data_IF_488298570765
#
_entry.id   IF_488298570765
#
_cell.length_a   1.000
_cell.length_b   1.000
_cell.length_c   1.000
_cell.angle_alpha   90.00
_cell.angle_beta   90.00
_cell.angle_gamma   90.00
#
_symmetry.space_group_name_H-M   'P 1'
#
loop_
_entity.id
_entity.type
_entity.pdbx_description
1 polymer ?
#
# COMPACT_ATOMS: atom_id res chain seq x y z
N UNK A 1 11.17 15.72 -0.72
CA UNK A 1 11.02 14.21 -0.76
C UNK A 1 10.32 13.36 0.15
N UNK A 2 10.74 13.68 1.18
CA UNK A 2 10.46 12.62 2.94
C UNK A 2 8.81 12.87 2.87
N UNK A 3 8.78 14.12 2.60
CA UNK A 3 7.27 14.65 2.92
C UNK A 3 6.14 14.11 2.03
N UNK A 4 6.46 13.93 0.61
CA UNK A 4 5.42 13.03 -0.48
C UNK A 4 5.63 11.22 0.10
N UNK A 5 6.94 10.93 0.22
CA UNK A 5 6.86 9.77 0.46
C UNK A 5 6.20 9.28 1.60
N UNK A 6 5.71 9.78 2.96
CA UNK A 6 4.93 9.68 3.84
C UNK A 6 3.35 10.08 3.71
N UNK A 7 3.05 10.90 2.31
CA UNK A 7 1.87 11.01 2.20
C UNK A 7 1.31 9.85 1.08
N UNK A 8 2.28 9.48 0.31
CA UNK A 8 2.30 7.64 -0.52
C UNK A 8 2.17 7.13 0.78
N UNK A 9 2.70 6.75 1.36
CA UNK A 9 2.40 5.54 2.38
C UNK A 9 1.34 5.49 3.21
N UNK A 10 0.27 6.38 3.59
CA UNK A 10 -0.97 6.29 3.91
C UNK A 10 -1.72 5.47 2.74
N UNK A 11 -2.37 6.00 1.58
CA UNK A 11 -2.85 5.01 1.09
C UNK A 11 -2.20 3.55 0.96
N UNK A 12 -0.88 3.26 0.58
CA UNK A 12 -0.11 1.99 0.89
C UNK A 12 -0.33 1.27 2.43
N UNK A 13 -0.58 1.70 3.60
CA UNK A 13 -0.76 1.36 4.94
C UNK A 13 -2.32 1.19 4.72
N UNK A 14 -3.23 1.92 4.70
CA UNK A 14 -4.57 1.29 4.31
C UNK A 14 -5.13 0.13 3.33
N UNK A 15 -4.23 0.53 2.16
CA UNK A 15 -4.79 -0.88 0.76
C UNK A 15 -4.26 -2.17 1.86
N UNK A 16 -2.90 -2.34 2.50
CA UNK A 16 -2.44 -3.18 3.17
C UNK A 16 -2.56 -3.65 4.71
N UNK A 17 -3.89 -2.92 5.67
CA UNK A 17 -4.55 -3.19 6.15
C UNK A 17 -6.09 -3.90 5.90
N UNK A 18 -6.46 -3.14 5.25
CA UNK A 18 -7.87 -3.83 4.61
C UNK A 18 -7.43 -5.12 4.14
N UNK A 19 -5.80 -5.45 3.22
CA UNK A 19 -6.04 -6.58 2.53
C UNK A 19 -5.69 -7.80 4.29
N UNK A 20 -4.72 -7.58 5.21
CA UNK A 20 -4.77 -7.68 6.41
C UNK A 20 -6.03 -8.27 7.29
N UNK A 21 -7.05 -7.58 7.28
CA UNK A 21 -8.40 -7.50 7.87
C UNK A 21 -9.15 -8.65 7.41
N UNK A 22 -9.21 -8.68 5.97
CA UNK A 22 -9.72 -9.51 4.76
C UNK A 22 -9.45 -11.01 5.84
N UNK A 23 -7.88 -11.04 5.21
CA UNK A 23 -7.16 -11.92 5.78
C UNK A 23 -7.67 -12.77 7.03
N UNK A 24 -7.70 -11.87 8.05
CA UNK A 24 -7.77 -12.26 9.69
C UNK A 24 -9.28 -12.63 10.05
N UNK A 25 -10.51 -12.09 9.08
CA UNK A 25 -11.44 -12.49 8.90
C UNK A 25 -12.60 -13.41 8.75
N UNK A 26 -12.15 -13.57 7.36
CA UNK A 26 -12.65 -14.64 5.92
C UNK A 26 -11.62 -15.53 5.54
N UNK A 27 -10.34 -15.31 5.62
CA UNK A 27 -9.01 -16.43 5.61
C UNK A 27 -9.41 -17.31 6.54
N UNK A 28 -9.30 -18.97 5.99
CA UNK A 28 -9.48 -20.19 6.80
C UNK A 28 -7.68 -20.73 6.60
N UNK A 29 -7.08 -19.50 7.70
CA UNK A 29 -6.03 -19.36 8.20
C UNK A 29 -5.81 -20.45 9.47
N UNK A 30 -4.43 -20.98 9.60
CA UNK A 30 -4.56 -21.61 10.87
C UNK A 30 -4.20 -21.22 11.98
N UNK A 31 -4.40 -21.16 13.15
CA UNK A 31 -3.84 -20.69 14.15
C UNK A 31 -2.53 -19.94 14.44
N UNK A 32 -1.76 -20.81 13.78
CA UNK A 32 -0.30 -20.43 13.52
C UNK A 32 0.14 -19.37 12.90
N UNK A 33 -1.04 -19.50 11.72
CA UNK A 33 -0.73 -18.49 10.49
C UNK A 33 -1.08 -16.65 10.97
N UNK A 34 -2.59 -17.09 11.95
CA UNK A 34 -3.03 -15.68 12.30
C UNK A 34 -2.32 -15.07 13.55
N UNK A 35 -1.43 -15.82 14.26
CA UNK A 35 -0.32 -15.49 15.47
C UNK A 35 0.60 -14.95 14.75
N UNK A 36 0.84 -15.14 13.27
CA UNK A 36 2.41 -14.47 12.47
C UNK A 36 1.39 -13.42 12.12
N UNK A 37 0.34 -13.30 11.30
CA UNK A 37 0.33 -11.90 11.09
C UNK A 37 -0.25 -10.87 12.01
N UNK A 38 -0.85 -11.13 13.09
CA UNK A 38 -0.60 -10.29 14.00
C UNK A 38 0.31 -10.09 14.48
N UNK A 39 1.85 -10.35 14.40
CA UNK A 39 3.15 -9.83 14.77
C UNK A 39 3.68 -9.14 13.52
N UNK A 40 3.29 -9.02 12.29
CA UNK A 40 3.39 -7.92 11.58
C UNK A 40 2.39 -6.53 11.68
N UNK A 41 1.57 -6.38 12.22
CA UNK A 41 0.34 -5.72 12.89
C UNK A 41 1.10 -4.14 13.36
N UNK A 42 2.31 -4.09 14.13
CA UNK A 42 3.23 -3.36 15.03
C UNK A 42 4.25 -2.76 13.68
N UNK A 43 4.29 -3.50 12.70
CA UNK A 43 5.09 -2.75 11.35
C UNK A 43 4.34 -1.35 10.85
N UNK A 44 3.08 -1.71 10.68
CA UNK A 44 1.76 -1.13 10.57
C UNK A 44 1.68 0.25 11.04
N UNK A 45 1.45 0.04 12.36
CA UNK A 45 1.16 1.01 13.83
C UNK A 45 3.00 1.99 13.43
N UNK A 46 3.74 1.59 13.49
CA UNK A 46 4.83 2.40 12.93
C UNK A 46 4.87 2.75 12.35
N UNK A 47 4.21 2.58 10.69
CA UNK A 47 3.95 3.27 9.59
C UNK A 47 3.26 4.51 9.54
N UNK A 48 2.15 4.25 10.52
CA UNK A 48 0.86 5.29 10.71
C UNK A 48 2.13 6.12 11.83
N UNK A 49 2.14 5.87 12.54
CA UNK A 49 2.92 6.91 13.40
C UNK A 49 4.26 8.06 12.41
N UNK A 50 4.70 7.26 11.54
CA UNK A 50 5.16 8.17 10.75
C UNK A 50 4.52 9.22 9.35
N UNK A 51 3.17 8.65 9.68
CA UNK A 51 2.28 9.56 8.57
C UNK A 51 1.91 10.37 9.53
N UNK A 52 1.72 10.01 10.78
CA UNK A 52 1.71 10.92 12.02
C UNK A 52 1.98 12.20 12.02
N UNK A 53 3.06 12.12 11.31
CA UNK A 53 4.01 13.77 11.36
C UNK A 53 3.97 14.17 10.64
N UNK A 54 2.79 14.26 9.48
CA UNK A 54 1.81 15.13 8.51
C UNK A 54 0.83 15.79 8.94
N UNK A 55 -0.13 14.86 9.64
CA UNK A 55 -1.51 15.23 10.16
C UNK A 55 -1.59 14.23 11.26
N UNK A 56 -2.02 14.84 12.33
CA UNK A 56 -2.06 14.41 13.53
C UNK A 56 -3.44 12.96 13.99
N UNK A 57 -4.31 13.70 13.09
CA UNK A 57 -5.28 12.24 12.83
C UNK A 57 -5.24 11.02 12.62
N UNK A 58 -4.10 11.06 12.23
CA UNK A 58 -3.16 9.64 11.16
C UNK A 58 -2.87 8.55 13.00
N UNK A 59 -3.00 9.35 13.89
CA UNK A 59 -2.29 9.30 15.39
C UNK A 59 -3.62 8.22 15.89
N UNK A 60 -4.89 8.39 15.33
CA UNK A 60 -5.85 7.70 15.98
C UNK A 60 -6.04 6.19 15.19
N UNK A 61 -5.21 6.22 14.30
CA UNK A 61 -4.84 4.43 13.47
C UNK A 61 -3.99 4.10 13.98
N UNK A 62 -3.23 4.42 14.71
CA UNK A 62 -1.42 4.33 15.67
C UNK A 62 -2.55 3.58 16.50
N UNK A 63 -3.42 3.94 17.13
CA UNK A 63 -3.52 3.73 18.84
C UNK A 63 -4.69 2.84 18.94
N UNK A 64 -5.88 2.98 17.46
CA UNK A 64 -6.48 1.72 17.58
C UNK A 64 -5.30 0.40 17.01
N UNK A 65 -4.69 0.28 16.12
CA UNK A 65 -4.05 -0.68 15.70
C UNK A 65 -3.46 -1.36 17.19
N UNK A 66 -2.35 -0.17 17.79
CA UNK A 66 -1.49 -0.54 19.21
C UNK A 66 -2.86 -1.92 19.89
N UNK A 67 -3.83 -0.72 20.50
CA UNK A 67 -4.51 -0.97 21.36
C UNK A 67 -5.24 -2.23 21.09
N UNK A 68 -5.82 -2.68 19.44
CA UNK A 68 -6.10 -3.95 19.10
C UNK A 68 -4.77 -4.98 18.84
N UNK A 69 -3.77 -4.60 19.25
CA UNK A 69 -2.36 -5.68 19.26
C UNK A 69 -2.13 -6.05 20.10
N UNK A 70 -2.08 -4.72 21.19
CA UNK A 70 -2.38 -5.23 22.66
C UNK A 70 -2.96 -6.63 23.36
N UNK A 71 -4.04 -6.50 22.78
CA UNK A 71 -5.39 -7.24 23.46
C UNK A 71 -5.48 -8.95 22.63
N UNK A 72 -4.57 -9.02 21.22
CA UNK A 72 -4.05 -10.25 20.58
C UNK A 72 -3.00 -11.42 21.07
N UNK A 73 -3.33 -12.52 22.13
CA UNK A 73 -2.70 -13.08 21.89
C UNK A 73 -1.67 -14.09 20.90
N UNK A 74 -0.10 -13.82 20.49
CA UNK A 74 0.49 -13.82 19.68
C UNK A 74 0.96 -15.46 20.28
N UNK A 75 0.47 -16.08 20.87
CA UNK A 75 1.07 -17.86 21.10
C UNK A 75 -0.20 -18.16 21.08
N UNK A 76 -0.48 -20.25 21.35
CA UNK A 76 -0.92 -20.88 20.89
C UNK A 76 -2.64 -20.78 21.39
N UNK A 77 -3.13 -19.58 21.96
CA UNK A 77 -4.17 -19.48 22.71
C UNK A 77 -5.46 -18.42 21.77
N UNK A 78 -6.06 -18.82 20.75
CA UNK A 78 -7.82 -18.57 20.85
C UNK A 78 -8.43 -17.21 20.95
N UNK A 79 -7.58 -16.22 20.85
CA UNK A 79 -8.71 -14.83 21.06
C UNK A 79 -8.07 -14.08 19.93
N UNK A 80 -9.17 -14.32 19.00
CA UNK A 80 -9.29 -12.82 18.02
C UNK A 80 -9.72 -11.93 18.70
N UNK A 81 -8.62 -10.50 19.07
CA UNK A 81 -8.20 -9.28 19.42
C UNK A 81 -9.64 -8.92 18.93
N UNK A 82 -10.26 -7.85 20.02
CA UNK A 82 -11.56 -7.09 19.39
C UNK A 82 -12.08 -6.84 18.21
N UNK A 83 -12.49 -7.48 17.39
CA UNK A 83 -12.17 -7.18 15.75
C UNK A 83 -12.83 -5.84 15.71
N UNK A 84 -13.91 -5.25 16.56
CA UNK A 84 -14.21 -4.22 16.15
C UNK A 84 -13.58 -3.20 16.06
N UNK A 85 -12.58 -3.08 17.24
CA UNK A 85 -11.10 -2.48 17.02
C UNK A 85 -10.41 -2.21 15.46
N UNK A 86 -10.22 -3.21 14.97
CA UNK A 86 -9.98 -3.70 13.97
C UNK A 86 -11.00 -3.14 12.29
N UNK A 87 -11.59 -3.03 12.74
CA UNK A 87 -12.69 -2.53 11.25
C UNK A 87 -12.73 -1.24 12.33
N UNK A 88 -12.31 -0.46 13.50
CA UNK A 88 -12.52 0.99 13.42
C UNK A 88 -11.06 1.47 12.78
N UNK A 89 -10.32 1.04 13.11
CA UNK A 89 -9.05 1.35 12.76
C UNK A 89 -8.76 1.27 11.81
N UNK A 90 -9.66 0.30 10.47
CA UNK A 90 -9.75 0.42 9.02
C UNK A 90 -10.73 1.66 8.22
N UNK A 91 -11.94 1.78 9.51
CA UNK A 91 -13.03 3.33 9.04
C UNK A 91 -12.11 4.48 9.59
N UNK A 92 -11.01 4.41 10.61
CA UNK A 92 -10.10 5.45 11.04
C UNK A 92 -9.36 5.70 9.38
N UNK A 93 -8.33 4.87 8.78
CA UNK A 93 -7.66 4.50 7.84
C UNK A 93 -8.66 5.04 6.58
N UNK A 94 -9.48 4.60 6.39
CA UNK A 94 -10.54 5.21 5.30
C UNK A 94 -10.63 6.33 5.52
N UNK A 95 -11.20 7.30 6.36
CA UNK A 95 -11.38 8.49 6.56
C UNK A 95 -10.17 9.37 6.30
N UNK A 96 -9.05 8.49 7.03
CA UNK A 96 -7.78 9.71 6.28
C UNK A 96 -7.23 10.00 5.02
N UNK A 97 -7.73 8.59 4.37
CA UNK A 97 -7.48 8.53 2.99
C UNK A 97 -8.38 9.37 1.84
N UNK A 98 -9.76 9.25 2.64
CA UNK A 98 -10.69 9.94 2.15
C UNK A 98 -10.68 11.19 1.77
N UNK A 99 -10.12 11.99 3.19
CA UNK A 99 -9.50 13.30 3.28
C UNK A 99 -8.80 13.54 2.16
N UNK A 100 -7.77 12.64 2.05
CA UNK A 100 -6.09 13.27 1.15
C UNK A 100 -6.82 12.98 -0.04
N UNK A 101 -7.70 12.17 -0.79
CA UNK A 101 -8.54 12.32 -2.00
C UNK A 101 -9.57 13.57 -2.06
N UNK A 102 -9.75 13.79 -1.25
CA UNK A 102 -10.77 15.02 -1.33
C UNK A 102 -10.00 16.57 -1.52
N UNK A 103 -8.72 16.30 -1.00
CA UNK A 103 -7.34 17.65 -0.51
C UNK A 103 -6.82 17.77 -2.52
N UNK A 104 -6.88 16.36 -2.97
CA UNK A 104 -6.24 16.95 -4.46
C UNK A 104 -6.93 18.08 -5.17
N UNK A 105 -6.45 18.40 -5.77
CA UNK A 105 -6.55 19.71 -6.96
C UNK A 105 -7.33 19.33 -8.21
N UNK A 106 -7.07 18.33 -8.40
CA UNK A 106 -7.85 17.48 -9.77
C UNK A 106 -8.46 16.37 -9.21
N UNK A 107 -9.20 15.76 -10.19
CA UNK A 107 -9.75 14.41 -10.29
C UNK A 107 -8.97 13.30 -10.31
N UNK A 108 -7.86 13.55 -11.45
CA UNK A 108 -6.83 12.70 -11.59
C UNK A 108 -6.08 12.28 -10.61
N UNK A 109 -6.02 13.45 -9.72
CA UNK A 109 -4.94 13.54 -8.63
C UNK A 109 -5.73 12.44 -7.56
N UNK A 110 -6.78 12.70 -7.84
CA UNK A 110 -7.99 11.79 -6.60
C UNK A 110 -7.84 10.56 -7.00
N UNK A 111 -7.86 10.40 -8.06
CA UNK A 111 -7.66 8.72 -8.86
C UNK A 111 -6.57 8.57 -8.44
N UNK A 112 -5.67 8.93 -8.61
CA UNK A 112 -4.21 8.44 -8.63
C UNK A 112 -4.12 7.97 -7.18
N UNK A 113 -5.09 8.92 -5.94
CA UNK A 113 -4.68 8.72 -4.25
C UNK A 113 -5.43 7.02 -3.61
N UNK A 114 -6.32 6.97 -5.21
CA UNK A 114 -7.48 5.66 -5.07
C UNK A 114 -6.63 4.92 -5.59
N UNK A 115 -5.95 4.72 -6.89
CA UNK A 115 -5.35 3.42 -7.28
C UNK A 115 -4.10 3.04 -6.72
N UNK A 116 -3.19 4.28 -5.64
CA UNK A 116 -2.59 3.75 -5.24
C UNK A 116 -2.55 3.29 -4.04
N UNK A 117 -3.73 2.79 -3.25
CA UNK A 117 -4.68 1.90 -2.29
C UNK A 117 -4.15 0.53 -2.79
N UNK A 118 -4.35 0.73 -4.17
CA UNK A 118 -4.62 -1.18 -4.57
C UNK A 118 -2.88 -1.56 -4.77
N UNK A 119 -2.57 -0.60 -5.76
CA UNK A 119 -1.10 -0.69 -6.23
C UNK A 119 -0.24 -0.70 -4.95
N UNK A 120 0.07 0.19 -4.10
CA UNK A 120 1.07 -0.04 -3.15
C UNK A 120 0.47 -0.61 -1.70
N UNK A 121 -1.07 -0.68 -1.66
CA UNK A 121 -1.53 -1.75 -0.60
C UNK A 121 -1.12 -3.33 -0.67
N UNK A 122 -1.30 -3.75 -1.89
CA UNK A 122 -1.31 -5.02 -2.26
C UNK A 122 0.34 -5.38 -2.74
N UNK A 123 1.08 -4.34 -2.74
CA UNK A 123 2.36 -5.09 -3.04
C UNK A 123 2.92 -4.85 -1.48
N UNK A 124 2.67 -3.96 -0.56
CA UNK A 124 3.12 -4.08 0.91
C UNK A 124 2.84 -5.46 1.70
N UNK A 125 1.19 -5.38 1.51
CA UNK A 125 0.53 -6.40 1.48
C UNK A 125 0.96 -8.08 1.43
N UNK A 126 1.79 -7.73 0.09
CA UNK A 126 2.15 -9.45 -0.10
C UNK A 126 3.86 -9.23 0.40
N UNK A 127 4.42 -8.38 0.92
CA UNK A 127 5.76 -8.45 1.48
C UNK A 127 5.29 -8.99 3.00
N UNK A 128 4.39 -8.57 3.41
CA UNK A 128 3.77 -8.29 4.77
C UNK A 128 3.36 -10.60 5.32
N UNK A 129 2.75 -10.58 4.21
CA UNK A 129 2.38 -12.04 4.19
C UNK A 129 3.86 -12.98 4.16
N UNK A 130 4.23 -12.26 3.38
CA UNK A 130 5.95 -13.11 3.11
C UNK A 130 7.10 -13.18 4.49
N UNK A 131 6.57 -11.92 4.92
CA UNK A 131 7.14 -11.73 6.39
C UNK A 131 6.46 -12.95 7.41
N UNK A 132 5.48 -12.70 7.40
CA UNK A 132 4.38 -13.38 8.30
C UNK A 132 4.62 -15.50 8.01
N UNK A 133 5.06 -15.50 6.45
CA UNK A 133 5.55 -16.63 5.84
C UNK A 133 3.92 -17.35 5.68
N UNK A 134 3.47 -16.96 5.58
CA UNK A 134 1.59 -17.66 5.07
C UNK A 134 1.89 -18.49 4.00
N UNK A 135 0.74 -19.48 4.11
CA UNK A 135 0.69 -20.04 2.60
C UNK A 135 -0.40 -20.20 2.07
N UNK A 136 -0.99 -19.15 1.96
CA UNK A 136 -1.93 -18.78 1.06
C UNK A 136 -1.57 -18.40 -0.50
N UNK A 137 -1.36 -19.49 -1.21
CA UNK A 137 -1.08 -19.07 -2.46
C UNK A 137 -2.00 -18.41 -3.04
N UNK A 138 -3.26 -18.42 -3.28
CA UNK A 138 -4.10 -17.50 -4.03
C UNK A 138 -3.96 -16.19 -3.72
N UNK A 139 -3.23 -15.75 -2.88
CA UNK A 139 -2.91 -14.47 -2.60
C UNK A 139 -1.46 -14.25 -3.17
N UNK A 140 -0.51 -14.76 -3.18
CA UNK A 140 0.56 -15.32 -3.97
C UNK A 140 0.82 -14.74 -5.62
N UNK A 141 -0.55 -14.91 -5.73
CA UNK A 141 -1.28 -15.22 -7.20
C UNK A 141 -1.71 -13.89 -7.92
N UNK A 142 -2.81 -13.60 -6.82
CA UNK A 142 -3.70 -12.31 -7.10
C UNK A 142 -3.22 -10.88 -6.51
N UNK A 143 -2.12 -10.63 -6.32
CA UNK A 143 -1.73 -9.81 -5.41
C UNK A 143 -1.02 -8.80 -6.57
N UNK A 144 0.50 -9.73 -7.21
CA UNK A 144 1.23 -9.17 -8.36
C UNK A 144 -0.24 -9.16 -9.60
N UNK A 145 -1.07 -9.38 -9.60
CA UNK A 145 -2.04 -9.74 -10.93
C UNK A 145 -3.02 -7.88 -10.85
N UNK A 146 -3.07 -7.49 -9.30
CA UNK A 146 -3.80 -6.50 -9.10
C UNK A 146 -3.03 -5.46 -9.19
N UNK A 147 -1.60 -5.89 -8.89
CA UNK A 147 -0.65 -4.93 -8.99
C UNK A 147 -0.07 -4.17 -10.50
N UNK A 148 -0.23 -5.31 -11.41
CA UNK A 148 -0.20 -5.07 -12.81
C UNK A 148 -1.66 -4.14 -13.26
N UNK A 149 -2.72 -4.48 -12.68
CA UNK A 149 -4.13 -3.78 -13.16
C UNK A 149 -4.51 -2.18 -12.41
N UNK A 150 -3.60 -2.34 -11.73
CA UNK A 150 -3.38 -0.56 -10.60
C UNK A 150 -2.44 -0.14 -11.43
N UNK A 151 -1.64 -0.57 -12.17
CA UNK A 151 -0.47 0.06 -12.69
C UNK A 151 -0.67 0.79 -13.93
N UNK A 152 -1.49 -0.31 -14.96
CA UNK A 152 -2.12 0.39 -15.78
C UNK A 152 -2.86 1.18 -15.49
N UNK A 153 -4.02 1.26 -15.01
CA UNK A 153 -4.65 2.65 -14.03
C UNK A 153 -4.31 3.41 -13.75
N UNK A 154 -2.91 3.65 -13.14
CA UNK A 154 -1.90 4.94 -12.71
C UNK A 154 -1.67 5.01 -13.98
N UNK A 155 -0.95 4.57 -14.78
CA UNK A 155 -1.38 5.11 -16.16
C UNK A 155 -2.27 5.94 -16.73
N UNK A 156 -2.77 5.28 -16.78
CA UNK A 156 -4.50 6.61 -17.08
C UNK A 156 -4.61 7.36 -16.33
N UNK A 157 -4.52 7.91 -15.26
CA UNK A 157 -4.60 8.96 -14.59
C UNK A 157 -3.48 10.07 -14.39
N UNK A 158 -2.07 9.40 -14.59
CA UNK A 158 -1.27 10.20 -15.36
C UNK A 158 -1.53 10.66 -16.52
N UNK A 159 -1.68 10.04 -17.46
CA UNK A 159 -1.63 10.22 -19.07
C UNK A 159 -3.00 11.90 -18.68
N UNK A 160 -4.07 11.21 -18.23
CA UNK A 160 -5.05 12.07 -18.28
C UNK A 160 -5.02 13.78 -17.40
N UNK A 161 -3.95 13.47 -16.20
CA UNK A 161 -3.73 15.12 -16.11
C UNK A 161 -2.00 15.34 -16.67
N UNK A 162 -1.53 14.71 -17.70
CA UNK A 162 -0.63 15.48 -18.41
C UNK A 162 -1.35 16.22 -19.83
N UNK A 163 -2.67 15.35 -20.09
CA UNK A 163 -3.11 15.92 -21.04
C UNK A 163 -4.49 17.10 -20.62
N UNK A 164 -3.88 17.58 -19.50
CA UNK A 164 -4.65 19.39 -19.37
C UNK A 164 -3.55 20.06 -19.33
N UNK A 165 -2.15 19.54 -19.24
CA UNK A 165 -1.09 20.72 -19.05
C UNK A 165 -0.65 21.48 -20.56
N UNK A 166 -0.40 22.64 -20.36
CA UNK A 166 -0.04 23.44 -21.46
C UNK A 166 1.64 22.91 -22.28
N UNK A 167 1.77 22.83 -23.65
CA UNK A 167 3.15 22.53 -23.63
C UNK A 167 4.84 22.73 -23.43
N UNK A 168 4.76 23.58 -22.54
CA UNK A 168 6.07 23.98 -22.32
C UNK A 168 6.12 23.86 -20.84
N UNK A 169 4.90 23.36 -20.07
CA UNK A 169 4.94 22.68 -18.77
C UNK A 169 5.27 21.65 -18.67
N UNK A 170 4.23 20.88 -20.02
CA UNK A 170 4.58 19.18 -20.42
C UNK A 170 5.90 19.10 -20.75
N UNK A 171 6.46 19.98 -21.14
CA UNK A 171 8.34 19.76 -21.68
C UNK A 171 8.86 19.89 -20.47
N UNK A 172 8.54 20.14 -19.81
CA UNK A 172 9.48 20.36 -18.16
C UNK A 172 9.11 19.15 -17.48
N UNK A 173 8.54 18.50 -17.20
CA UNK A 173 7.81 17.22 -16.42
C UNK A 173 8.21 16.01 -17.49
N UNK A 174 8.41 16.26 -18.55
CA UNK A 174 8.09 15.00 -19.68
C UNK A 174 9.77 13.90 -19.22
N UNK A 175 10.82 14.46 -18.97
CA UNK A 175 11.83 13.35 -18.80
C UNK A 175 11.43 12.57 -17.26
N UNK A 176 11.34 13.20 -16.17
CA UNK A 176 10.87 12.96 -15.06
C UNK A 176 9.49 11.53 -15.14
N UNK A 177 8.80 12.02 -15.94
CA UNK A 177 7.61 10.87 -16.22
C UNK A 177 7.95 9.94 -16.51
N UNK A 178 8.99 9.49 -17.99
CA UNK A 178 9.39 9.03 -18.58
C UNK A 178 10.63 7.50 -17.71
N UNK A 179 11.25 8.69 -16.89
CA UNK A 179 12.03 7.47 -15.43
C UNK A 179 10.31 7.22 -14.67
N UNK A 180 9.85 7.30 -14.19
CA UNK A 180 8.75 7.12 -13.07
C UNK A 180 8.07 5.79 -13.93
N UNK A 181 7.86 5.93 -15.32
CA UNK A 181 6.83 4.88 -16.20
C UNK A 181 8.20 3.55 -15.69
N UNK A 182 9.39 4.19 -16.49
CA UNK A 182 10.18 3.16 -15.97
C UNK A 182 10.65 2.02 -14.75
N UNK A 183 10.41 3.08 -13.99
CA UNK A 183 10.38 2.59 -12.53
C UNK A 183 9.47 1.91 -12.17
N UNK A 184 8.19 1.88 -12.04
CA UNK A 184 7.02 1.04 -12.36
C UNK A 184 7.25 0.11 -12.90
N UNK A 185 6.84 0.41 -14.20
CA UNK A 185 7.34 -0.98 -15.30
C UNK A 185 8.62 -2.27 -14.11
N UNK A 186 9.31 -1.31 -14.45
CA UNK A 186 10.53 -2.04 -13.28
C UNK A 186 10.23 -2.79 -12.39
N UNK A 187 9.66 -2.02 -11.77
CA UNK A 187 9.18 -2.45 -9.89
C UNK A 187 8.03 -3.77 -10.31
N UNK A 188 7.43 -3.65 -11.17
CA UNK A 188 5.55 -4.52 -11.73
C UNK A 188 6.28 -5.97 -11.69
N UNK A 189 7.29 -5.85 -12.37
CA UNK A 189 8.16 -6.87 -13.40
C UNK A 189 9.16 -7.78 -12.26
N UNK A 190 10.02 -7.20 -11.37
CA UNK A 190 10.33 -7.47 -10.17
C UNK A 190 9.47 -8.13 -9.57
N UNK A 191 8.26 -7.49 -9.38
CA UNK A 191 6.98 -7.88 -8.29
C UNK A 191 6.64 -8.91 -8.67
N UNK A 192 6.07 -9.48 -9.84
CA UNK A 192 5.59 -10.48 -11.02
C UNK A 192 6.71 -11.66 -11.44
N UNK A 193 7.92 -11.12 -11.30
CA UNK A 193 9.10 -12.08 -11.38
C UNK A 193 9.11 -13.53 -10.57
N UNK A 194 8.83 -13.91 -9.52
CA UNK A 194 8.55 -15.34 -9.07
C UNK A 194 7.54 -15.81 -9.81
N UNK A 195 5.73 -15.10 -10.55
CA UNK A 195 5.18 -16.13 -11.10
C UNK A 195 5.61 -16.20 -12.45
N UNK A 196 6.18 -15.35 -13.41
CA UNK A 196 7.08 -15.49 -14.86
C UNK A 196 8.26 -16.48 -14.25
N UNK A 197 8.63 -16.85 -13.98
CA UNK A 197 9.90 -18.35 -13.31
C UNK A 197 9.56 -19.13 -12.72
N UNK A 198 8.34 -19.14 -12.21
CA UNK A 198 7.85 -20.57 -11.33
C UNK A 198 8.64 -20.82 -10.27
N UNK A 199 9.29 -19.33 -9.71
CA UNK A 199 10.48 -19.36 -8.64
C UNK A 199 9.38 -19.36 -6.99
N UNK A 200 10.20 -19.72 -6.10
CA UNK A 200 9.79 -19.44 -4.60
C UNK A 200 9.58 -17.73 -4.40
N UNK A 201 9.22 -17.02 -3.49
CA UNK A 201 8.71 -15.47 -3.34
C UNK A 201 9.88 -15.47 -2.59
N UNK A 202 10.60 -14.36 -2.46
CA UNK A 202 11.25 -14.04 -1.64
C UNK A 202 11.36 -12.81 -1.05
N UNK A 203 11.46 -11.95 0.52
CA UNK A 203 11.65 -10.98 1.11
C UNK A 203 12.31 -10.02 0.34
N UNK A 204 13.73 -10.30 -0.12
CA UNK A 204 14.28 -9.31 -0.57
C UNK A 204 13.95 -8.79 -1.87
N UNK A 205 13.45 -9.96 -2.99
CA UNK A 205 12.50 -9.56 -4.19
C UNK A 205 11.52 -8.14 -3.75
N UNK A 206 10.62 -8.44 -2.68
CA UNK A 206 9.54 -7.84 -2.89
C UNK A 206 9.47 -6.59 -1.73
N UNK A 207 10.74 -6.44 -1.21
CA UNK A 207 11.15 -5.22 -0.59
C UNK A 207 11.80 -4.23 -1.68
N UNK A 208 12.66 -4.94 -2.34
CA UNK A 208 13.44 -4.04 -3.56
C UNK A 208 12.14 -3.81 -4.63
N UNK A 209 10.84 -4.59 -4.88
CA UNK A 209 9.94 -4.16 -5.57
C UNK A 209 9.34 -2.66 -5.20
N UNK A 210 8.99 -2.96 -3.59
CA UNK A 210 8.36 -2.00 -3.09
C UNK A 210 9.13 -0.89 -2.84
N UNK A 211 10.37 -0.70 -3.00
CA UNK A 211 11.22 0.51 -2.36
C UNK A 211 11.12 1.32 -4.16
N UNK A 212 11.29 0.13 -5.29
CA UNK A 212 11.43 1.50 -6.65
C UNK A 212 10.28 1.75 -6.89
N UNK A 213 9.20 1.17 -6.31
CA UNK A 213 7.15 1.09 -6.70
C UNK A 213 7.05 2.72 -5.97
N UNK A 214 7.84 2.75 -4.36
CA UNK A 214 7.55 3.80 -3.81
C UNK A 214 7.99 5.25 -4.70
N UNK A 215 9.35 4.86 -5.06
CA UNK A 215 10.33 5.86 -5.49
C UNK A 215 9.07 6.06 -7.25
N UNK A 216 9.22 5.61 -7.37
CA UNK A 216 8.20 6.16 -8.83
C UNK A 216 6.96 6.51 -8.77
N UNK A 217 6.10 6.62 -7.85
CA UNK A 217 5.10 6.92 -7.35
C UNK A 217 5.37 8.27 -6.82
N UNK A 218 6.16 8.10 -5.88
CA UNK A 218 6.60 9.78 -5.40
C UNK A 218 7.10 10.78 -6.52
N UNK A 219 7.96 10.69 -7.56
CA UNK A 219 8.63 10.94 -8.59
C UNK A 219 7.60 11.62 -9.16
N UNK A 220 6.26 10.62 -9.52
CA UNK A 220 4.94 11.62 -10.40
C UNK A 220 4.10 11.83 -9.39
N UNK A 221 4.30 12.23 -8.55
CA UNK A 221 3.65 13.15 -7.53
C UNK A 221 3.78 14.59 -7.80
N UNK A 222 4.54 14.86 -7.97
CA UNK A 222 4.73 16.11 -8.62
C UNK A 222 3.29 16.67 -9.42
N UNK A 223 3.63 15.55 -10.38
CA UNK A 223 2.28 16.19 -11.34
C UNK A 223 0.92 16.41 -11.22
N UNK A 224 0.52 16.24 -9.87
CA UNK A 224 -1.40 16.39 -9.75
C UNK A 224 -1.11 17.35 -8.77
N UNK A 225 0.63 18.30 -8.21
CA UNK A 225 0.30 19.64 -8.30
C UNK A 225 0.26 20.62 -9.13
N UNK A 226 0.57 20.40 -10.58
CA UNK A 226 0.93 20.75 -11.65
C UNK A 226 -1.17 21.45 -12.41
#
# INVERSE_FOLDING_TARGET
MLQQLLAVSAPMLLGAQLILTLILLKGDICPGQRGRIHKVLPAIAVLWLAVASLKIEAMMVVFAIAYFYSQVQTKKTRDQGPIWVMYLANGLAIAYVAILIGEQASLAGSLNVLVQIALLGALFAHLLLTVARTRLQAFHRILPVSGVVSAMLMTLAIGWQAATLDEATLSGVLQPLLIGFALMIAAVVVWSWHMLLSREITKPQLGFALAVMLLAITSNQALFAL
#
